data_IF_836409809080
#
_entry.id   IF_836409809080
#
_cell.length_a   1.000
_cell.length_b   1.000
_cell.length_c   1.000
_cell.angle_alpha   90.00
_cell.angle_beta   90.00
_cell.angle_gamma   90.00
#
_symmetry.space_group_name_H-M   'P 1'
#
loop_
_entity.id
_entity.type
_entity.pdbx_description
1 polymer ?
#
# COMPACT_ATOMS: atom_id res chain seq x y z
N UNK A 1 -8.22 -43.54 46.05
CA UNK A 1 -9.18 -44.62 45.28
C UNK A 1 -8.24 -44.00 44.12
N UNK A 2 -7.78 -45.08 43.39
CA UNK A 2 -6.90 -44.47 42.08
C UNK A 2 -7.61 -45.60 40.97
N UNK A 3 -8.06 -44.84 39.51
CA UNK A 3 -8.73 -45.63 38.68
C UNK A 3 -8.24 -45.40 37.34
N UNK A 4 -7.07 -46.25 36.95
CA UNK A 4 -6.51 -46.51 35.73
C UNK A 4 -7.15 -46.25 34.74
N UNK A 5 -6.23 -45.99 33.59
CA UNK A 5 -6.64 -46.06 32.05
C UNK A 5 -6.09 -46.94 31.73
N UNK A 6 -6.56 -47.82 30.55
CA UNK A 6 -6.91 -48.94 29.51
C UNK A 6 -5.67 -48.72 28.43
N UNK A 7 -4.66 -48.96 28.18
CA UNK A 7 -3.85 -48.98 26.79
C UNK A 7 -4.40 -50.00 25.63
N UNK A 8 -5.10 -49.54 24.39
CA UNK A 8 -4.97 -50.61 23.58
C UNK A 8 -3.99 -50.25 22.27
N UNK A 9 -2.84 -50.75 21.74
CA UNK A 9 -2.60 -51.56 21.26
C UNK A 9 -2.49 -51.42 19.87
N UNK A 10 -1.80 -51.31 19.21
CA UNK A 10 -1.49 -51.23 17.33
C UNK A 10 -1.60 -52.45 16.43
N UNK A 11 -1.82 -52.72 15.41
CA UNK A 11 -1.24 -53.56 14.57
C UNK A 11 -2.85 -54.03 13.58
N UNK A 12 -3.22 -54.20 12.33
CA UNK A 12 -3.79 -54.77 11.60
C UNK A 12 -3.42 -53.93 10.13
N UNK A 13 -2.94 -54.84 9.38
CA UNK A 13 -2.17 -54.01 7.66
C UNK A 13 -2.99 -55.36 7.42
N UNK A 14 -4.55 -54.87 5.97
CA UNK A 14 -4.52 -55.78 5.14
C UNK A 14 -4.74 -55.08 4.09
N UNK A 15 -4.16 -55.74 2.30
CA UNK A 15 -4.49 -55.16 1.32
C UNK A 15 -5.68 -56.27 0.44
N UNK A 16 -5.63 -54.85 -0.57
CA UNK A 16 -6.28 -55.46 -1.54
C UNK A 16 -6.41 -54.44 -2.79
N UNK A 17 -5.95 -54.78 -3.97
CA UNK A 17 -6.23 -55.59 -5.14
C UNK A 17 -6.27 -54.22 -6.14
N UNK A 18 -5.60 -54.14 -7.14
CA UNK A 18 -5.70 -53.26 -8.30
C UNK A 18 -6.87 -53.93 -9.27
N UNK A 19 -7.42 -52.97 -9.62
CA UNK A 19 -8.15 -52.83 -10.89
C UNK A 19 -7.94 -51.68 -12.13
N UNK A 20 -7.17 -51.71 -13.25
CA UNK A 20 -6.67 -50.46 -13.54
C UNK A 20 -8.13 -50.71 -14.93
N UNK A 21 -8.18 -49.13 -14.74
CA UNK A 21 -9.71 -48.48 -15.92
C UNK A 21 -8.46 -47.19 -16.48
N UNK A 22 -7.79 -47.16 -17.13
CA UNK A 22 -7.38 -46.36 -18.57
C UNK A 22 -8.19 -45.08 -18.38
N UNK A 23 -7.93 -44.01 -17.89
CA UNK A 23 -8.41 -42.47 -18.41
C UNK A 23 -7.24 -41.47 -18.76
N UNK A 24 -7.31 -41.38 -19.99
CA UNK A 24 -6.41 -40.56 -20.33
C UNK A 24 -6.26 -39.01 -19.49
N UNK A 25 -6.24 -38.72 -18.68
CA UNK A 25 -6.12 -37.14 -18.39
C UNK A 25 -5.42 -36.40 -19.20
N UNK A 26 -5.50 -36.07 -20.35
CA UNK A 26 -4.79 -34.71 -20.69
C UNK A 26 -4.57 -33.90 -19.58
N UNK A 27 -3.72 -33.81 -18.94
CA UNK A 27 -3.13 -32.43 -17.94
C UNK A 27 -3.18 -31.46 -19.20
N UNK A 28 -3.85 -30.50 -19.29
CA UNK A 28 -3.95 -28.97 -19.72
C UNK A 28 -2.23 -28.47 -18.56
N UNK A 29 -1.31 -28.54 -18.79
CA UNK A 29 -0.43 -27.55 -18.08
C UNK A 29 -0.51 -25.81 -18.47
N UNK A 30 -1.15 -25.88 -17.78
CA UNK A 30 -1.41 -24.36 -18.08
C UNK A 30 0.02 -23.65 -18.03
N UNK A 31 0.75 -23.54 -19.47
CA UNK A 31 2.23 -22.89 -18.98
C UNK A 31 1.47 -21.31 -18.93
N UNK A 32 1.71 -20.88 -17.28
CA UNK A 32 1.95 -19.13 -17.48
C UNK A 32 2.78 -19.05 -17.88
N UNK A 33 2.76 -18.07 -19.05
CA UNK A 33 3.80 -17.29 -19.52
C UNK A 33 4.88 -16.50 -18.24
N UNK A 34 5.45 -17.17 -19.08
CA UNK A 34 7.62 -16.66 -18.38
C UNK A 34 6.87 -15.08 -17.83
N UNK A 35 6.68 -14.52 -16.41
CA UNK A 35 6.71 -13.41 -16.24
C UNK A 35 8.05 -12.59 -16.86
N UNK A 36 8.28 -11.66 -17.77
CA UNK A 36 9.43 -11.53 -18.23
C UNK A 36 10.60 -10.75 -16.75
N UNK A 37 11.01 -11.07 -16.06
CA UNK A 37 11.76 -10.62 -14.72
C UNK A 37 12.75 -9.47 -15.26
N UNK A 38 11.50 -8.71 -14.54
CA UNK A 38 11.39 -7.22 -14.43
C UNK A 38 13.24 -7.21 -13.60
N UNK A 39 14.05 -6.56 -14.17
CA UNK A 39 15.08 -6.19 -13.10
C UNK A 39 14.91 -5.83 -11.57
N UNK A 40 15.19 -6.35 -10.76
CA UNK A 40 14.54 -5.60 -9.37
C UNK A 40 15.12 -4.32 -9.05
N UNK A 41 14.90 -3.56 -8.73
CA UNK A 41 14.78 -2.03 -8.52
C UNK A 41 15.96 -2.02 -6.97
N UNK A 42 16.89 -1.59 -7.44
CA UNK A 42 18.03 -1.54 -5.98
C UNK A 42 17.35 -1.02 -5.02
N UNK A 43 17.60 -0.86 -3.98
CA UNK A 43 17.05 0.14 -2.32
C UNK A 43 17.31 1.45 -3.01
N UNK A 44 18.74 1.49 -3.65
CA UNK A 44 19.13 3.35 -3.99
C UNK A 44 18.23 3.64 -5.17
N UNK A 45 18.57 2.71 -6.26
CA UNK A 45 17.51 3.33 -7.38
C UNK A 45 15.90 3.63 -6.78
N UNK A 46 15.21 2.87 -5.52
CA UNK A 46 13.73 3.05 -5.67
C UNK A 46 14.09 4.11 -4.98
N UNK A 47 14.67 3.95 -4.22
CA UNK A 47 15.00 6.09 -2.83
C UNK A 47 15.00 6.99 -4.13
N UNK A 48 15.62 6.38 -4.96
CA UNK A 48 15.93 8.30 -6.00
C UNK A 48 14.55 8.36 -6.99
N UNK A 49 13.87 7.15 -7.36
CA UNK A 49 12.49 7.07 -7.86
C UNK A 49 11.06 7.53 -7.47
N UNK A 50 11.21 7.37 -5.61
CA UNK A 50 10.61 7.88 -4.89
C UNK A 50 10.22 9.68 -5.00
N UNK A 51 9.40 9.89 -5.78
CA UNK A 51 9.14 11.48 -5.99
C UNK A 51 7.46 11.67 -6.71
N UNK A 52 7.46 12.86 -6.18
CA UNK A 52 5.94 13.59 -6.37
C UNK A 52 4.91 12.75 -5.81
N UNK A 53 3.53 12.76 -6.29
CA UNK A 53 2.38 12.51 -5.18
C UNK A 53 2.56 10.84 -5.54
N UNK A 54 2.27 9.93 -4.63
CA UNK A 54 2.24 8.80 -4.42
C UNK A 54 0.49 8.23 -4.22
N UNK A 55 0.30 7.00 -5.40
CA UNK A 55 -0.69 6.71 -5.57
C UNK A 55 -1.09 5.49 -4.31
N UNK A 56 -2.04 6.28 -3.23
CA UNK A 56 -2.31 5.09 -2.46
C UNK A 56 -3.64 4.23 -2.83
N UNK A 57 -3.52 2.94 -3.37
CA UNK A 57 -4.51 1.90 -3.81
C UNK A 57 -4.78 1.50 -2.88
N UNK A 58 -6.40 2.12 -2.95
CA UNK A 58 -7.25 1.39 -1.65
C UNK A 58 -7.72 0.03 -2.36
N UNK A 59 -8.36 -1.01 -1.19
CA UNK A 59 -9.02 -2.15 -1.70
C UNK A 59 -10.53 -1.62 -2.03
N UNK A 60 -10.74 -1.75 -3.12
CA UNK A 60 -12.32 -1.60 -3.50
C UNK A 60 -13.28 -3.14 -3.75
N UNK A 61 -14.25 -2.71 -2.71
CA UNK A 61 -15.58 -4.23 -3.06
C UNK A 61 -16.61 -3.95 -4.23
N UNK A 62 -16.92 -5.22 -4.72
CA UNK A 62 -18.04 -4.99 -5.46
C UNK A 62 -19.33 -5.45 -4.27
N UNK A 63 -20.58 -4.90 -4.92
CA UNK A 63 -21.87 -5.03 -4.15
C UNK A 63 -22.06 -6.44 -3.72
N UNK A 64 -21.30 -7.81 -3.17
CA UNK A 64 -21.49 -8.89 -2.95
C UNK A 64 -19.91 -9.06 -2.07
N UNK A 65 -19.04 -7.92 -2.02
CA UNK A 65 -18.56 -7.89 -0.73
C UNK A 65 -16.93 -8.26 -1.31
N UNK A 66 -16.76 -8.58 -2.83
CA UNK A 66 -15.97 -9.36 -3.39
C UNK A 66 -14.68 -8.57 -3.40
N UNK A 67 -13.27 -9.02 -3.68
CA UNK A 67 -12.43 -7.63 -4.21
C UNK A 67 -12.43 -7.16 -5.39
N UNK A 68 -13.26 -5.99 -5.59
CA UNK A 68 -13.05 -5.30 -6.95
C UNK A 68 -11.27 -5.04 -7.83
N UNK A 69 -11.15 -6.05 -8.08
CA UNK A 69 -9.95 -5.86 -8.85
C UNK A 69 -9.79 -5.24 -9.84
N UNK A 70 -10.72 -5.40 -10.60
CA UNK A 70 -10.80 -4.17 -11.76
C UNK A 70 -11.08 -2.67 -11.65
N UNK A 71 -11.93 -2.28 -10.36
CA UNK A 71 -11.83 -1.26 -9.96
C UNK A 71 -10.43 -0.36 -9.64
N UNK A 72 -9.54 -1.29 -9.09
CA UNK A 72 -8.22 -0.98 -8.69
C UNK A 72 -7.57 -0.83 -9.66
N UNK A 73 -7.62 -1.91 -10.88
CA UNK A 73 -6.90 -1.73 -12.33
C UNK A 73 -7.20 -0.41 -12.77
N UNK A 74 -8.44 -0.19 -13.30
CA UNK A 74 -8.84 1.56 -13.54
C UNK A 74 -8.37 2.54 -13.19
N UNK A 75 -7.76 2.05 -11.35
CA UNK A 75 -7.83 3.80 -10.69
C UNK A 75 -6.03 3.66 -11.13
N UNK A 76 -5.21 2.58 -10.59
CA UNK A 76 -4.00 2.21 -11.22
C UNK A 76 -3.80 3.11 -12.60
N UNK A 77 -4.39 2.55 -13.76
CA UNK A 77 -4.41 3.12 -15.56
C UNK A 77 -4.48 4.55 -14.99
N UNK A 78 -5.47 5.05 -14.97
CA UNK A 78 -6.10 6.27 -14.89
C UNK A 78 -4.92 7.08 -14.25
N UNK A 79 -4.33 7.01 -13.15
CA UNK A 79 -3.23 7.74 -12.39
C UNK A 79 -2.01 7.87 -12.99
N UNK A 80 -1.79 6.77 -13.77
CA UNK A 80 -0.72 6.15 -14.70
C UNK A 80 -0.40 7.29 -15.99
N UNK A 81 -1.80 7.16 -16.45
CA UNK A 81 -1.97 7.76 -18.20
C UNK A 81 -2.05 9.39 -17.50
N UNK A 82 -1.99 9.89 -15.89
CA UNK A 82 -2.21 11.09 -15.45
C UNK A 82 -0.50 11.47 -15.57
N UNK A 83 0.31 10.85 -14.87
CA UNK A 83 2.00 10.89 -14.85
C UNK A 83 1.92 11.01 -13.38
N UNK A 84 1.51 10.23 -12.57
CA UNK A 84 1.98 9.32 -11.35
C UNK A 84 2.69 8.15 -11.83
N UNK A 85 3.87 8.03 -10.85
CA UNK A 85 5.02 6.83 -10.66
C UNK A 85 5.50 6.22 -9.73
N UNK A 86 4.38 6.78 -9.05
CA UNK A 86 4.77 6.15 -7.67
C UNK A 86 3.46 4.97 -6.97
N UNK A 87 3.15 3.93 -6.69
CA UNK A 87 1.99 3.52 -6.53
C UNK A 87 2.18 2.57 -5.36
N UNK A 88 1.67 2.57 -4.60
CA UNK A 88 1.59 2.09 -2.76
C UNK A 88 0.56 1.25 -2.67
N UNK A 89 0.60 0.08 -1.82
CA UNK A 89 -0.02 -0.68 -1.20
C UNK A 89 0.26 0.22 -0.03
N UNK A 90 -0.88 0.38 1.41
CA UNK A 90 -0.98 0.39 3.16
C UNK A 90 -1.73 -0.26 3.70
N UNK A 91 -1.91 -0.88 4.79
CA UNK A 91 -2.54 -1.44 5.94
C UNK A 91 -3.67 -0.91 5.75
N UNK A 92 -3.44 0.58 6.22
CA UNK A 92 -4.83 1.11 6.50
C UNK A 92 -5.74 1.41 5.37
N UNK A 93 -5.21 2.36 4.34
CA UNK A 93 -6.03 2.73 3.16
C UNK A 93 -7.05 1.37 1.80
N UNK A 94 -5.68 -0.06 2.43
CA UNK A 94 -6.45 -0.80 1.90
C UNK A 94 -6.86 -1.58 2.86
N UNK A 95 -7.52 -1.54 4.24
CA UNK A 95 -7.86 -2.06 5.25
C UNK A 95 -7.67 -3.77 5.01
N UNK A 96 -6.77 -3.75 5.72
CA UNK A 96 -5.99 -5.16 5.96
C UNK A 96 -6.41 -6.24 6.83
N UNK A 97 -7.51 -5.33 7.84
CA UNK A 97 -8.03 -6.02 8.93
C UNK A 97 -8.81 -6.71 8.38
N UNK A 98 -9.47 -6.24 6.84
CA UNK A 98 -10.88 -6.46 6.81
C UNK A 98 -10.47 -7.93 5.36
N UNK A 99 -9.33 -7.74 5.02
CA UNK A 99 -8.59 -8.76 4.14
C UNK A 99 -7.97 -10.61 4.57
N UNK A 100 -7.96 -11.42 3.70
CA UNK A 100 -7.13 -12.68 4.10
C UNK A 100 -5.96 -12.12 3.13
N UNK A 101 -5.07 -12.79 3.81
CA UNK A 101 -3.79 -13.05 3.85
C UNK A 101 -3.43 -13.27 2.02
N UNK A 102 -4.16 -13.97 1.58
CA UNK A 102 -4.31 -14.39 0.38
C UNK A 102 -5.06 -13.04 -0.77
N UNK A 103 -6.05 -12.51 -0.24
CA UNK A 103 -6.20 -11.52 -0.82
C UNK A 103 -5.48 -10.23 -1.23
N UNK A 104 -4.79 -10.15 0.00
CA UNK A 104 -3.32 -9.23 0.35
C UNK A 104 -2.84 -9.86 -0.97
N UNK A 105 -1.84 -10.98 -0.70
CA UNK A 105 -1.17 -11.12 -1.83
C UNK A 105 -1.59 -11.21 -3.26
N UNK A 106 -2.52 -11.12 -3.73
CA UNK A 106 -3.32 -11.18 -4.80
C UNK A 106 -3.21 -9.50 -5.40
N UNK A 107 -4.00 -8.97 -4.19
CA UNK A 107 -3.94 -7.18 -4.45
C UNK A 107 -2.50 -6.75 -4.40
N UNK A 108 -1.37 -7.68 -4.18
CA UNK A 108 0.21 -7.02 -4.40
C UNK A 108 0.68 -7.54 -6.00
N UNK A 109 0.48 -8.99 -6.00
CA UNK A 109 0.44 -9.19 -7.77
C UNK A 109 -0.14 -8.29 -8.76
N UNK A 110 -1.54 -8.20 -8.35
CA UNK A 110 -2.36 -7.23 -8.95
C UNK A 110 -1.74 -5.87 -9.45
N UNK A 111 -1.03 -5.26 -8.42
CA UNK A 111 -0.50 -3.79 -8.28
C UNK A 111 0.81 -3.73 -9.34
N UNK A 112 1.26 -5.18 -8.96
CA UNK A 112 2.75 -4.79 -9.96
C UNK A 112 2.26 -5.22 -11.10
N UNK A 113 1.79 -6.36 -11.48
CA UNK A 113 1.17 -6.60 -13.13
C UNK A 113 0.54 -5.10 -14.23
N UNK A 114 -0.24 -4.38 -13.18
CA UNK A 114 -1.08 -3.76 -13.73
C UNK A 114 0.31 -2.44 -14.03
N UNK A 115 0.72 -1.72 -13.16
CA UNK A 115 2.01 -0.75 -13.01
C UNK A 115 2.96 -1.44 -14.17
N UNK A 116 3.04 -2.36 -14.62
CA UNK A 116 4.02 -3.14 -15.86
C UNK A 116 5.05 -2.32 -15.95
N UNK A 117 5.60 -1.61 -15.02
CA UNK A 117 7.34 -0.93 -15.09
C UNK A 117 6.83 0.45 -15.34
N UNK A 118 6.15 1.00 -15.54
CA UNK A 118 5.74 2.44 -15.48
C UNK A 118 5.50 3.41 -14.73
N UNK A 119 6.36 3.07 -13.21
CA UNK A 119 6.19 3.22 -12.55
C UNK A 119 7.16 2.34 -11.35
N UNK A 120 7.07 3.14 -9.71
CA UNK A 120 7.68 2.31 -8.62
C UNK A 120 6.50 1.67 -8.01
N UNK A 121 7.40 0.23 -7.53
CA UNK A 121 5.48 -0.09 -6.51
C UNK A 121 5.93 -0.41 -5.15
N UNK A 122 5.07 -0.32 -4.27
CA UNK A 122 5.10 -0.26 -2.99
C UNK A 122 3.83 -1.30 -2.23
N UNK A 123 4.95 -2.57 -1.77
CA UNK A 123 3.85 -3.69 -1.24
C UNK A 123 4.00 -2.87 0.39
N UNK A 124 3.07 -3.42 1.09
CA UNK A 124 3.06 -3.28 2.48
C UNK A 124 2.51 -4.25 2.99
N UNK A 125 3.25 -4.55 4.73
CA UNK A 125 3.25 -5.46 5.52
C UNK A 125 1.86 -5.12 6.29
N UNK A 126 0.90 -6.06 6.78
CA UNK A 126 0.13 -5.88 7.30
C UNK A 126 0.51 -5.55 9.30
N UNK A 127 -0.25 -5.70 10.42
CA UNK A 127 -0.33 -5.38 11.47
C UNK A 127 0.41 -6.71 12.03
N UNK A 128 1.69 -7.54 11.49
CA UNK A 128 1.90 -8.69 11.49
C UNK A 128 2.85 -8.85 12.34
N UNK A 129 3.39 -10.27 13.50
CA UNK A 129 4.32 -10.76 14.27
C UNK A 129 5.42 -10.80 12.94
N UNK A 130 6.74 -11.13 13.79
CA UNK A 130 7.41 -11.12 12.20
C UNK A 130 7.24 -12.52 11.31
N UNK A 131 7.33 -13.73 11.58
CA UNK A 131 7.04 -14.30 10.89
C UNK A 131 6.64 -13.93 9.31
N UNK A 132 5.18 -13.65 9.41
CA UNK A 132 4.03 -13.44 8.24
C UNK A 132 4.63 -12.06 7.78
N UNK A 133 5.32 -11.16 8.06
CA UNK A 133 6.18 -10.34 7.51
C UNK A 133 7.65 -10.22 6.45
N UNK A 134 7.94 -11.66 7.30
CA UNK A 134 9.04 -11.70 6.74
C UNK A 134 8.62 -12.43 5.27
N UNK A 135 7.56 -13.42 5.56
CA UNK A 135 6.94 -14.30 4.20
C UNK A 135 6.68 -13.32 3.08
N UNK A 136 5.61 -12.41 4.00
CA UNK A 136 5.00 -11.09 2.96
C UNK A 136 6.55 -10.62 1.93
N UNK A 137 7.45 -10.40 2.75
CA UNK A 137 8.21 -9.64 1.97
C UNK A 137 9.28 -10.41 0.72
N UNK A 138 9.80 -11.92 1.15
CA UNK A 138 9.91 -12.45 -0.05
C UNK A 138 8.99 -13.05 -1.06
N UNK A 139 7.52 -12.65 -0.69
CA UNK A 139 6.55 -12.87 -1.30
C UNK A 139 6.48 -11.60 -2.33
N UNK A 140 6.63 -10.50 -1.81
CA UNK A 140 6.82 -9.35 -2.91
C UNK A 140 7.86 -9.48 -3.87
N UNK A 141 9.36 -9.55 -3.16
CA UNK A 141 9.46 -9.81 -4.04
C UNK A 141 9.64 -10.63 -5.77
N UNK A 142 8.97 -11.79 -4.90
CA UNK A 142 8.89 -12.85 -6.28
C UNK A 142 7.59 -12.53 -7.14
N UNK A 143 7.19 -11.47 -6.72
CA UNK A 143 5.94 -11.21 -8.07
C UNK A 143 6.18 -9.58 -8.28
N UNK A 144 8.06 -9.36 -8.09
CA UNK A 144 8.61 -7.82 -8.85
C UNK A 144 8.03 -6.71 -8.26
N UNK A 145 7.47 -6.63 -6.73
CA UNK A 145 7.39 -5.30 -6.39
C UNK A 145 8.97 -4.66 -6.48
N UNK A 146 9.16 -2.95 -6.40
CA UNK A 146 10.05 -2.41 -5.76
C UNK A 146 10.69 -2.08 -4.75
N UNK A 147 9.89 -1.93 -3.89
CA UNK A 147 9.76 -2.00 -2.40
C UNK A 147 9.22 -2.64 -1.53
N UNK A 148 9.30 -2.56 -0.03
CA UNK A 148 8.07 -2.91 1.10
C UNK A 148 8.03 -2.14 2.17
N UNK A 149 7.17 -1.53 1.81
CA UNK A 149 6.94 -0.86 3.60
C UNK A 149 6.30 -1.74 4.83
N UNK A 150 6.98 -1.63 5.57
CA UNK A 150 7.19 -2.63 6.57
C UNK A 150 6.43 -1.37 7.72
N UNK A 151 5.18 -1.90 7.99
CA UNK A 151 4.40 -1.68 9.50
C UNK A 151 5.67 -2.04 10.43
N UNK A 152 5.67 -1.42 11.40
CA UNK A 152 6.63 -0.74 12.56
C UNK A 152 5.18 -1.67 13.69
N UNK A 153 6.21 -2.75 14.37
CA UNK A 153 4.91 -3.76 15.37
C UNK A 153 4.44 -2.84 16.64
N UNK A 154 3.01 -2.99 17.06
CA UNK A 154 2.92 -2.16 17.99
C UNK A 154 3.34 -2.51 19.62
N UNK A 155 3.55 -3.82 19.35
CA UNK A 155 4.33 -4.21 20.58
C UNK A 155 6.14 -4.44 20.56
N UNK A 156 6.31 -4.69 21.46
CA UNK A 156 7.73 -5.19 21.93
C UNK A 156 8.62 -3.85 21.87
N UNK A 157 9.60 -3.73 22.49
CA UNK A 157 10.57 -2.85 22.96
C UNK A 157 11.32 -2.53 21.52
N UNK A 158 12.23 -1.31 21.59
CA UNK A 158 13.02 -1.20 20.09
C UNK A 158 14.07 -1.87 20.26
N UNK A 159 14.14 -3.11 20.64
CA UNK A 159 15.00 -3.79 20.50
C UNK A 159 14.52 -5.27 19.83
N UNK A 160 13.52 -5.68 19.92
CA UNK A 160 12.27 -6.30 19.59
C UNK A 160 11.78 -6.06 17.79
N UNK A 161 11.72 -4.73 17.57
CA UNK A 161 11.36 -4.00 16.34
C UNK A 161 12.27 -3.72 15.79
N UNK A 162 13.69 -3.50 16.67
CA UNK A 162 15.00 -3.36 15.20
C UNK A 162 15.04 -4.83 14.82
N UNK A 163 15.17 -5.88 15.70
CA UNK A 163 14.90 -7.17 14.89
C UNK A 163 14.09 -7.73 14.16
N UNK A 164 12.69 -7.58 13.97
CA UNK A 164 11.87 -7.36 12.95
C UNK A 164 12.20 -6.82 12.00
N UNK A 165 12.57 -5.40 12.21
CA UNK A 165 13.20 -4.92 10.72
C UNK A 165 14.38 -5.15 9.90
N UNK A 166 15.50 -6.12 10.98
CA UNK A 166 16.70 -6.50 10.35
C UNK A 166 16.08 -8.16 9.90
N UNK A 167 15.03 -9.02 10.32
CA UNK A 167 14.77 -10.21 9.52
C UNK A 167 13.98 -10.23 8.57
N UNK A 168 13.20 -8.61 8.10
CA UNK A 168 12.41 -8.31 6.87
C UNK A 168 13.97 -8.02 6.09
N UNK A 169 14.62 -7.35 6.16
CA UNK A 169 15.51 -7.11 5.15
C UNK A 169 16.55 -8.20 4.98
N UNK A 170 16.52 -9.24 5.76
CA UNK A 170 17.24 -10.68 5.51
C UNK A 170 17.02 -11.01 4.44
N UNK A 171 15.83 -11.02 4.76
CA UNK A 171 14.82 -11.87 3.45
C UNK A 171 14.42 -11.23 2.09
N UNK A 172 14.80 -10.47 1.73
CA UNK A 172 14.60 -9.79 0.78
C UNK A 172 15.63 -8.38 0.42
N UNK A 173 16.03 -8.54 -1.05
CA UNK A 173 16.71 -7.27 -1.76
C UNK A 173 15.70 -6.03 -1.69
N UNK A 174 14.75 -6.18 -1.66
CA UNK A 174 13.82 -4.91 -1.94
C UNK A 174 14.40 -3.48 -0.54
N UNK A 175 13.94 -2.44 -1.48
CA UNK A 175 14.18 -1.26 -0.74
C UNK A 175 13.08 -1.28 0.38
N UNK A 176 13.32 -0.88 2.22
CA UNK A 176 12.50 -0.82 2.93
C UNK A 176 12.04 0.57 3.31
N UNK A 177 10.95 0.59 3.51
CA UNK A 177 9.98 1.66 4.24
C UNK A 177 9.63 1.50 5.45
N UNK A 178 10.05 2.63 5.75
CA UNK A 178 9.71 2.45 7.82
C UNK A 178 8.00 3.28 7.78
N UNK A 179 7.16 2.49 8.42
CA UNK A 179 5.76 2.79 8.39
C UNK A 179 5.47 2.62 9.88
N UNK A 180 4.73 3.60 10.81
CA UNK A 180 4.03 3.94 11.88
C UNK A 180 4.89 4.49 12.69
N UNK A 181 4.84 3.96 14.17
CA UNK A 181 5.45 5.02 15.49
C UNK A 181 7.01 4.25 15.45
N UNK A 182 7.59 5.25 15.67
CA UNK A 182 8.92 4.52 16.11
C UNK A 182 9.77 6.18 16.94
N UNK A 183 10.31 6.04 17.91
CA UNK A 183 11.17 6.94 18.25
C UNK A 183 12.16 7.30 17.60
N UNK A 184 12.98 8.41 18.37
CA UNK A 184 14.24 8.91 17.70
C UNK A 184 15.29 7.46 17.48
N UNK A 185 15.52 7.46 19.11
CA UNK A 185 16.82 5.83 18.94
C UNK A 185 16.06 5.32 18.04
N UNK A 186 15.43 4.10 17.67
CA UNK A 186 14.99 2.93 16.75
C UNK A 186 15.29 4.07 15.68
N UNK A 187 14.83 5.06 14.98
CA UNK A 187 15.00 4.97 13.99
C UNK A 187 16.45 5.86 13.33
N UNK A 188 17.29 6.01 14.56
CA UNK A 188 18.60 5.63 13.90
C UNK A 188 19.23 4.75 14.35
N UNK A 189 19.04 3.43 14.15
CA UNK A 189 19.42 2.40 14.49
C UNK A 189 18.69 1.37 13.47
N UNK A 190 17.79 1.92 12.81
CA UNK A 190 16.70 1.27 11.60
C UNK A 190 17.52 1.73 10.59
N UNK A 191 18.58 3.55 10.60
CA UNK A 191 19.16 3.63 9.70
C UNK A 191 20.77 3.04 9.64
N UNK A 192 20.93 2.01 10.27
CA UNK A 192 22.08 1.18 9.81
C UNK A 192 21.94 0.01 9.50
N UNK A 193 20.26 -0.04 8.81
CA UNK A 193 20.23 -1.34 7.78
C UNK A 193 19.83 -0.85 6.71
N UNK A 194 21.10 -0.90 5.58
CA UNK A 194 20.95 -0.46 4.21
C UNK A 194 20.04 -0.31 3.05
N UNK A 195 19.08 -1.17 3.59
CA UNK A 195 17.89 -1.88 2.76
C UNK A 195 16.85 -0.99 3.13
N UNK A 196 16.98 -0.35 4.22
CA UNK A 196 16.07 0.64 4.84
C UNK A 196 16.64 1.97 4.53
N UNK A 197 15.72 2.54 3.37
CA UNK A 197 16.22 3.74 2.53
C UNK A 197 14.77 4.63 2.53
N UNK A 198 13.91 4.81 3.32
CA UNK A 198 12.54 5.77 3.27
C UNK A 198 11.84 5.76 4.15
N UNK A 199 10.99 6.70 4.51
CA UNK A 199 10.07 6.14 5.54
C UNK A 199 8.80 7.16 5.17
N UNK A 200 7.85 6.63 5.90
CA UNK A 200 6.19 7.17 5.65
C UNK A 200 5.91 8.46 6.78
N UNK A 201 6.27 9.73 6.63
CA UNK A 201 6.34 10.74 7.57
C UNK A 201 4.82 10.85 8.01
N UNK A 202 4.32 10.39 9.24
CA UNK A 202 2.89 10.26 9.27
C UNK A 202 3.45 11.03 11.35
N UNK A 203 4.26 12.21 11.47
CA UNK A 203 4.22 12.53 12.56
C UNK A 203 4.17 13.99 12.70
N UNK A 204 4.19 14.53 13.94
CA UNK A 204 4.42 16.21 14.08
C UNK A 204 5.54 16.96 13.97
N UNK A 205 5.14 18.08 13.37
CA UNK A 205 5.95 18.50 12.49
C UNK A 205 7.74 18.62 12.99
N UNK A 206 7.20 19.32 14.05
CA UNK A 206 8.88 18.89 15.30
C UNK A 206 9.35 17.93 14.83
N UNK A 207 8.75 16.25 15.45
CA UNK A 207 9.67 15.09 15.05
C UNK A 207 9.72 14.56 13.66
N UNK A 208 9.02 15.16 12.58
CA UNK A 208 9.68 15.38 11.24
C UNK A 208 11.27 15.92 10.83
N UNK A 209 10.78 17.38 11.29
CA UNK A 209 11.88 17.89 10.64
C UNK A 209 12.93 17.47 11.90
N UNK A 210 12.94 16.66 12.87
CA UNK A 210 13.90 16.52 13.63
C UNK A 210 14.90 14.70 12.79
N UNK A 211 14.08 14.59 12.32
CA UNK A 211 14.51 13.16 11.18
C UNK A 211 15.53 13.74 10.18
N UNK A 212 15.22 14.84 9.60
CA UNK A 212 16.64 15.41 8.31
C UNK A 212 17.45 15.71 9.18
N UNK A 213 17.99 15.62 10.04
CA UNK A 213 19.05 16.29 11.22
C UNK A 213 20.01 14.92 10.92
N UNK A 214 19.35 13.78 10.71
CA UNK A 214 20.37 12.40 10.99
C UNK A 214 20.09 11.16 9.39
N UNK A 215 18.88 11.89 9.14
CA UNK A 215 18.34 10.78 7.76
C UNK A 215 18.72 11.26 6.54
N UNK A 216 18.96 12.85 6.51
CA UNK A 216 19.00 13.32 4.81
C UNK A 216 20.31 12.67 4.17
N UNK A 217 19.66 12.48 3.09
CA UNK A 217 20.19 11.98 2.20
C UNK A 217 20.89 10.57 2.40
N UNK A 218 20.70 9.79 3.39
CA UNK A 218 20.01 8.62 3.82
C UNK A 218 18.92 8.39 3.24
N UNK A 219 17.86 8.44 3.82
CA UNK A 219 16.28 8.26 3.15
C UNK A 219 15.92 8.83 3.09
N UNK A 220 14.39 8.35 1.64
CA UNK A 220 13.74 9.30 1.24
C UNK A 220 12.50 9.71 2.51
N UNK A 221 12.65 11.05 2.78
CA UNK A 221 11.34 11.14 3.73
C UNK A 221 9.96 11.53 3.12
N UNK A 222 8.80 10.95 3.22
CA UNK A 222 8.35 11.47 2.69
C UNK A 222 6.79 11.81 3.26
N UNK A 223 5.89 12.08 2.84
CA UNK A 223 4.61 12.86 3.57
C UNK A 223 3.04 12.21 3.22
N UNK A 224 2.80 11.13 3.98
CA UNK A 224 1.63 9.84 4.04
C UNK A 224 0.71 10.27 4.76
N UNK A 225 0.13 11.91 4.25
CA UNK A 225 -1.50 12.17 4.26
C UNK A 225 -1.27 13.46 3.38
N UNK A 226 -1.83 14.55 3.76
CA UNK A 226 -2.35 15.77 3.76
C UNK A 226 -1.39 16.38 2.42
N UNK A 227 -1.54 17.18 1.05
CA UNK A 227 -0.54 17.90 0.58
C UNK A 227 -0.07 18.99 1.26
N UNK A 228 -1.12 19.72 2.15
CA UNK A 228 -1.00 20.69 3.37
C UNK A 228 0.47 20.74 4.23
N UNK A 229 0.41 19.49 4.76
CA UNK A 229 1.63 19.33 5.51
C UNK A 229 2.83 18.94 4.65
N UNK A 230 2.68 18.34 3.33
CA UNK A 230 3.91 18.34 2.48
C UNK A 230 4.50 19.62 2.35
N UNK A 231 3.51 20.72 1.97
CA UNK A 231 4.10 22.02 1.86
C UNK A 231 5.03 22.09 2.72
N UNK A 232 4.59 22.63 4.05
CA UNK A 232 5.42 22.89 5.12
C UNK A 232 7.10 21.62 5.15
N UNK A 233 6.94 20.44 4.43
CA UNK A 233 8.24 20.10 4.71
C UNK A 233 9.07 20.05 3.49
N UNK A 234 8.77 20.94 2.39
CA UNK A 234 9.46 21.18 1.06
C UNK A 234 10.66 22.05 1.44
N UNK A 235 10.87 23.33 1.66
CA UNK A 235 12.21 23.77 3.06
C UNK A 235 13.15 22.84 2.98
N UNK A 236 12.67 21.68 3.90
CA UNK A 236 13.52 20.68 4.13
C UNK A 236 14.05 19.42 3.31
N UNK A 237 13.48 19.85 1.53
CA UNK A 237 13.87 18.65 0.88
C UNK A 237 12.81 17.25 0.87
N UNK A 238 11.78 17.53 1.27
CA UNK A 238 10.90 16.45 1.10
C UNK A 238 9.91 16.30 -0.55
N UNK A 239 10.42 15.13 -1.00
CA UNK A 239 10.01 15.18 -2.35
C UNK A 239 9.19 13.85 -2.76
N UNK A 240 7.86 13.50 -1.80
CA UNK A 240 7.27 13.06 -2.12
C UNK A 240 6.16 12.39 -1.29
N UNK A 241 4.66 12.81 -1.60
CA UNK A 241 3.65 12.86 -1.00
C UNK A 241 2.39 12.18 -1.13
N UNK A 242 1.86 11.19 -0.33
CA UNK A 242 0.55 10.17 -0.37
C UNK A 242 -0.37 11.44 -0.97
N UNK A 243 -1.58 11.00 -2.25
CA UNK A 243 -2.57 11.84 -2.46
C UNK A 243 -3.49 11.03 -3.04
N UNK A 244 -4.43 11.27 -1.88
CA UNK A 244 -5.83 10.79 -2.33
C UNK A 244 -6.80 11.00 -3.79
N UNK A 245 -6.50 12.14 -4.28
CA UNK A 245 -7.02 12.41 -5.61
C UNK A 245 -6.05 12.15 -6.80
N UNK A 246 -4.81 11.41 -6.43
CA UNK A 246 -4.51 10.59 -7.38
C UNK A 246 -5.20 9.31 -7.94
N UNK A 247 -6.08 8.92 -6.48
CA UNK A 247 -7.26 7.69 -7.30
C UNK A 247 -8.65 8.26 -7.78
N UNK A 248 -8.89 9.16 -7.79
CA UNK A 248 -10.30 9.65 -8.56
C UNK A 248 -10.17 10.78 -9.53
N UNK A 249 -8.79 11.79 -9.63
CA UNK A 249 -8.61 13.00 -9.92
C UNK A 249 -7.05 13.26 -10.37
N UNK A 250 -6.12 11.89 -10.95
CA UNK A 250 -4.74 12.25 -10.67
C UNK A 250 -4.52 13.95 -11.36
N UNK A 251 -5.29 14.50 -12.22
CA UNK A 251 -4.40 15.92 -12.83
C UNK A 251 -4.78 16.92 -12.03
N UNK A 252 -5.04 16.53 -10.62
CA UNK A 252 -4.85 17.70 -9.68
C UNK A 252 -3.43 17.37 -9.03
N UNK A 253 -3.43 16.08 -8.29
CA UNK A 253 -2.19 15.94 -7.76
C UNK A 253 -1.10 16.42 -8.79
N UNK A 254 -0.84 15.64 -10.08
CA UNK A 254 -0.15 15.98 -10.90
C UNK A 254 0.37 17.72 -11.38
N UNK A 255 -0.71 18.89 -11.10
CA UNK A 255 -0.86 19.83 -11.13
C UNK A 255 -0.07 20.73 -10.03
N UNK A 256 -0.71 20.24 -9.02
CA UNK A 256 0.10 20.41 -7.92
C UNK A 256 1.48 19.82 -7.50
N UNK A 257 1.73 18.75 -7.64
CA UNK A 257 3.02 18.53 -7.95
C UNK A 257 4.17 19.74 -8.90
N UNK A 258 3.57 19.73 -10.18
CA UNK A 258 4.05 20.44 -11.19
C UNK A 258 4.45 22.35 -10.58
N UNK A 259 3.17 22.81 -9.89
CA UNK A 259 3.66 24.03 -8.96
C UNK A 259 4.58 23.96 -7.84
N UNK A 260 5.07 23.01 -7.47
CA UNK A 260 6.15 22.07 -6.37
C UNK A 260 7.77 22.49 -7.37
N UNK A 261 7.55 21.78 -8.09
CA UNK A 261 8.66 21.30 -8.93
C UNK A 261 9.09 22.97 -9.44
N UNK A 262 8.41 23.89 -9.79
CA UNK A 262 8.63 25.13 -10.40
C UNK A 262 8.87 26.20 -8.95
N UNK A 263 8.81 25.55 -7.56
CA UNK A 263 8.66 26.81 -6.83
C UNK A 263 7.49 27.54 -6.87
N UNK A 264 6.42 27.65 -7.05
CA UNK A 264 5.42 28.26 -6.92
C UNK A 264 4.25 27.71 -5.91
N UNK A 265 4.36 28.31 -4.38
CA UNK A 265 4.14 27.38 -3.30
C UNK A 265 2.93 28.43 -3.13
N UNK A 266 2.39 29.51 -3.85
CA UNK A 266 1.19 30.30 -4.17
C UNK A 266 0.42 29.37 -4.76
N UNK A 267 0.76 29.12 -6.12
CA UNK A 267 -0.41 28.08 -6.72
C UNK A 267 -0.32 26.93 -6.24
N UNK A 268 0.66 26.49 -5.66
CA UNK A 268 0.49 24.93 -4.82
C UNK A 268 -0.56 24.67 -3.32
N UNK A 269 -0.48 26.39 -2.81
CA UNK A 269 -1.28 26.66 -1.68
C UNK A 269 -2.67 27.00 -2.22
N UNK A 270 -3.13 27.69 -3.35
CA UNK A 270 -4.19 27.77 -3.95
C UNK A 270 -4.96 25.71 -4.36
N UNK A 271 -4.23 25.23 -4.36
CA UNK A 271 -4.49 24.31 -4.60
C UNK A 271 -5.53 23.31 -3.70
N UNK A 272 -4.42 23.33 -2.77
CA UNK A 272 -4.33 22.65 -1.36
C UNK A 272 -5.93 23.41 -0.77
N UNK A 273 -6.07 24.71 -0.48
CA UNK A 273 -7.19 25.64 0.16
C UNK A 273 -8.62 25.08 -0.82
N UNK A 274 -8.56 25.13 -2.38
CA UNK A 274 -9.37 25.10 -2.84
C UNK A 274 -9.79 23.55 -3.00
N UNK A 275 -9.10 22.37 -3.10
CA UNK A 275 -9.57 21.00 -3.25
C UNK A 275 -9.48 20.14 -1.62
N UNK A 276 -8.00 20.59 -1.21
CA UNK A 276 -7.78 19.33 -0.04
C UNK A 276 -8.49 19.45 1.42
N UNK A 277 -8.81 21.17 1.70
CA UNK A 277 -8.95 21.58 3.06
C UNK A 277 -10.80 21.26 2.48
N UNK A 278 -11.54 20.75 1.85
CA UNK A 278 -12.70 21.18 2.08
C UNK A 278 -13.24 19.15 2.02
N UNK A 279 -12.06 18.82 1.34
CA UNK A 279 -12.30 17.22 0.79
C UNK A 279 -11.98 16.67 2.07
N UNK A 280 -10.58 16.85 2.56
CA UNK A 280 -10.46 16.36 4.43
C UNK A 280 -11.81 16.86 5.30
N UNK A 281 -12.11 17.98 5.06
CA UNK A 281 -12.91 18.00 6.18
C UNK A 281 -14.25 17.28 6.61
N UNK A 282 -14.47 16.51 5.20
CA UNK A 282 -15.81 15.30 4.88
C UNK A 282 -14.79 13.86 4.57
N UNK A 283 -13.37 13.96 5.13
CA UNK A 283 -12.91 12.26 4.73
C UNK A 283 -13.53 11.28 5.48
N UNK A 284 -13.56 10.67 5.27
CA UNK A 284 -14.30 9.19 5.75
C UNK A 284 -13.97 7.92 4.68
N UNK A 285 -13.74 6.99 4.96
CA UNK A 285 -13.58 5.79 4.16
C UNK A 285 -14.77 5.49 3.00
N UNK A 286 -16.17 5.78 3.89
CA UNK A 286 -17.09 5.63 3.01
C UNK A 286 -17.48 6.91 2.11
N UNK A 287 -17.11 8.18 2.84
CA UNK A 287 -16.80 9.31 1.45
C UNK A 287 -15.73 8.91 0.36
N UNK A 288 -14.75 8.61 0.48
CA UNK A 288 -13.89 8.44 -0.43
C UNK A 288 -14.33 7.39 -1.46
N UNK A 289 -14.89 5.78 -0.51
CA UNK A 289 -15.34 5.12 -1.80
C UNK A 289 -16.23 5.51 -2.73
N UNK A 290 -17.88 6.19 -2.05
CA UNK A 290 -18.66 6.89 -2.68
C UNK A 290 -17.99 8.21 -3.86
N UNK A 291 -16.81 8.91 -3.77
CA UNK A 291 -16.07 9.38 -4.42
C UNK A 291 -15.64 8.95 -5.59
N UNK A 292 -15.36 7.51 -5.84
CA UNK A 292 -14.71 6.35 -6.65
C UNK A 292 -15.72 6.30 -7.30
N UNK A 293 -17.00 5.65 -6.94
CA UNK A 293 -18.08 5.28 -7.66
C UNK A 293 -18.18 7.04 -8.52
N UNK A 294 -18.66 7.93 -7.68
CA UNK A 294 -19.14 9.28 -8.48
C UNK A 294 -17.78 9.42 -10.00
N UNK A 295 -17.21 9.25 -9.78
CA UNK A 295 -15.55 9.35 -10.88
C UNK A 295 -15.53 7.82 -11.78
N UNK A 296 -16.32 7.37 -11.55
CA UNK A 296 -16.27 5.93 -12.23
C UNK A 296 -15.11 5.24 -12.33
N UNK A 297 -14.50 5.33 -11.20
CA UNK A 297 -13.32 4.58 -11.32
C UNK A 297 -13.77 2.97 -10.22
N UNK A 298 -14.39 2.80 -9.52
CA UNK A 298 -14.92 2.15 -8.57
C UNK A 298 -16.08 1.89 -7.96
N UNK A 299 -16.63 0.99 -7.81
CA UNK A 299 -18.14 0.77 -6.46
C UNK A 299 -17.65 1.85 -5.03
N UNK A 300 -18.84 1.38 -4.59
CA UNK A 300 -18.73 2.14 -3.04
C UNK A 300 -18.34 1.22 -1.91
N UNK A 301 -19.11 0.09 -2.15
CA UNK A 301 -19.09 -0.66 -1.69
C UNK A 301 -17.87 -0.88 -0.22
N UNK A 302 -18.09 -1.50 1.14
CA UNK A 302 -17.27 -1.19 1.74
C UNK A 302 -17.42 -2.73 2.74
N UNK A 303 -16.41 -3.39 3.27
CA UNK A 303 -17.14 -4.75 4.35
C UNK A 303 -17.29 -4.58 5.41
N UNK A 304 -17.97 -4.67 5.96
CA UNK A 304 -18.87 -4.54 7.53
C UNK A 304 -17.93 -4.56 8.80
N UNK A 305 -17.27 -4.50 9.76
CA UNK A 305 -19.06 -3.38 9.89
C UNK A 305 -18.72 -1.74 9.39
N UNK A 306 -17.58 -1.19 8.48
CA UNK A 306 -17.76 0.03 8.06
C UNK A 306 -18.95 0.08 6.81
N UNK A 307 -19.36 1.17 7.09
CA UNK A 307 -21.24 1.23 6.23
C UNK A 307 -20.86 1.89 4.77
N UNK A 308 -21.18 1.51 3.89
CA UNK A 308 -21.49 2.05 2.74
C UNK A 308 -22.36 3.10 2.50
N UNK A 309 -22.20 4.04 1.57
CA UNK A 309 -23.01 5.63 1.67
C UNK A 309 -24.67 4.92 0.49
N UNK A 310 -25.74 5.16 0.97
CA UNK A 310 -27.01 4.66 0.65
C UNK A 310 -26.33 6.06 -0.53
N UNK A 311 -27.77 5.87 -2.11
CA UNK A 311 -27.73 6.68 -3.30
C UNK A 311 -28.38 8.09 -2.53
N UNK A 312 -28.62 8.36 -1.65
CA UNK A 312 -28.85 9.59 -1.15
C UNK A 312 -27.50 10.70 -0.43
N UNK A 313 -26.22 9.96 0.21
CA UNK A 313 -25.63 10.33 0.68
C UNK A 313 -24.68 10.53 -0.86
N UNK A 314 -24.76 9.54 -1.74
CA UNK A 314 -23.83 9.62 -3.10
C UNK A 314 -24.80 10.64 -3.53
N UNK A 315 -25.50 11.49 -3.74
CA UNK A 315 -26.16 12.58 -4.37
C UNK A 315 -25.28 13.83 -3.62
N UNK A 316 -25.17 13.83 -2.45
CA UNK A 316 -24.68 14.90 -1.41
C UNK A 316 -23.05 14.48 -1.66
N UNK A 317 -22.11 13.48 -2.46
CA UNK A 317 -20.73 13.84 -2.62
C UNK A 317 -20.90 14.30 -3.91
N UNK A 318 -22.22 14.16 -5.03
CA UNK A 318 -21.86 14.61 -6.39
C UNK A 318 -22.52 16.10 -6.08
N UNK A 319 -23.05 16.66 -5.70
CA UNK A 319 -23.11 17.76 -4.92
C UNK A 319 -21.74 18.66 -4.39
N UNK A 320 -20.98 18.08 -3.91
CA UNK A 320 -19.55 18.59 -3.11
C UNK A 320 -18.56 19.03 -3.88
N UNK A 321 -18.68 17.66 -5.37
CA UNK A 321 -17.47 17.86 -5.95
C UNK A 321 -18.13 18.97 -7.58
N UNK A 322 -19.16 19.04 -7.43
CA UNK A 322 -19.89 19.97 -8.55
C UNK A 322 -19.74 21.47 -7.82
N UNK A 323 -19.67 22.01 -6.41
CA UNK A 323 -19.53 23.10 -5.63
C UNK A 323 -17.99 23.67 -6.02
N UNK A 324 -17.24 22.34 -5.84
CA UNK A 324 -15.88 22.60 -5.94
C UNK A 324 -15.09 22.53 -7.73
N UNK A 325 -15.86 22.38 -8.45
CA UNK A 325 -16.13 22.58 -10.14
C UNK A 325 -15.34 21.08 -10.59
N UNK A 326 -15.84 20.10 -10.21
CA UNK A 326 -14.90 18.86 -10.42
C UNK A 326 -15.87 18.26 -11.08
N UNK A 327 -15.88 17.41 -11.99
CA UNK A 327 -16.73 16.77 -12.37
C UNK A 327 -16.14 15.17 -13.34
N UNK A 328 -16.56 14.25 -13.10
CA UNK A 328 -16.10 12.56 -14.17
C UNK A 328 -15.98 13.35 -15.39
N UNK A 329 -15.05 12.23 -15.98
CA UNK A 329 -14.27 13.12 -17.35
C UNK A 329 -14.38 11.35 -17.73
#
# INVERSE_FOLDING_TARGET
MKASLPRTSRRSFLRYGAIGLGSTLSSRSNFMPAAVLKNLTSPEDFKRQLRGPILSVPTTYTSDFKVDYDGMRRMIERAAKAGVRVFALTSGNNQYDRLTYDEIKQITRMLVETVAGRGVTIAATGPWWTGPAVDYARYAESVGADAVQVLTPTAGDDEGKFEHYKAVAAATRLGLVVHGPANLPLMKRLAEIDSVVAIKAEFTVDYTVSLYQFLKGRWNIFQGGQKSQFLAYVPYGMQAYYSTFSTFAPEIAITFWGAVERNDLKKAGEIVLKYDVPFFQKWSHSFWRATLEHFGVASRYLRPPERTFTDAQVADVKEFFSGLGLQPK
#
